data_IF_409367725199
#
_entry.id   IF_409367725199
#
_cell.length_a   1.000
_cell.length_b   1.000
_cell.length_c   1.000
_cell.angle_alpha   90.00
_cell.angle_beta   90.00
_cell.angle_gamma   90.00
#
_symmetry.space_group_name_H-M   'P 1'
#
loop_
_entity.id
_entity.type
_entity.pdbx_description
1 polymer ?
#
# COMPACT_ATOMS: atom_id res chain seq x y z
N UNK A 1 -12.89 45.07 42.49
CA UNK A 1 -12.95 46.49 41.59
C UNK A 1 -13.84 46.53 40.76
N UNK A 2 -14.94 47.04 40.76
CA UNK A 2 -16.33 47.28 39.94
C UNK A 2 -16.26 47.60 38.82
N UNK A 3 -16.56 47.03 37.74
CA UNK A 3 -17.26 47.90 36.63
C UNK A 3 -17.97 46.54 35.95
N UNK A 4 -19.27 46.70 35.91
CA UNK A 4 -20.57 46.29 35.11
C UNK A 4 -20.72 47.57 34.58
N UNK A 5 -21.41 47.59 32.90
CA UNK A 5 -22.20 48.41 32.52
C UNK A 5 -23.07 47.61 31.40
N UNK A 6 -24.40 47.88 31.97
CA UNK A 6 -25.14 47.73 30.43
C UNK A 6 -25.55 49.57 29.84
N UNK A 7 -26.47 48.90 28.31
CA UNK A 7 -26.98 49.40 28.01
C UNK A 7 -26.50 51.00 26.93
N UNK A 8 -26.76 51.18 25.95
CA UNK A 8 -28.10 52.25 25.40
C UNK A 8 -27.97 51.79 23.87
N UNK A 9 -29.14 52.46 23.35
CA UNK A 9 -29.93 52.22 21.87
C UNK A 9 -29.99 53.32 21.28
N UNK A 10 -30.54 53.94 19.95
CA UNK A 10 -31.53 55.02 19.28
C UNK A 10 -30.43 55.75 18.36
N UNK A 11 -30.75 55.86 17.15
CA UNK A 11 -31.23 56.68 16.21
C UNK A 11 -30.86 57.19 14.75
N UNK A 12 -31.46 56.97 13.87
CA UNK A 12 -32.04 58.19 12.74
C UNK A 12 -30.80 58.28 12.11
N UNK A 13 -31.02 57.96 10.38
CA UNK A 13 -32.02 58.42 9.49
C UNK A 13 -31.00 59.56 8.42
N UNK A 14 -31.00 59.40 6.83
CA UNK A 14 -31.33 60.02 5.94
C UNK A 14 -31.29 59.36 4.75
N UNK A 15 -31.84 59.21 3.46
CA UNK A 15 -31.90 58.85 2.16
C UNK A 15 -31.69 60.09 1.39
N UNK A 16 -32.15 60.00 -0.06
CA UNK A 16 -33.25 59.51 -0.48
C UNK A 16 -33.18 58.77 -1.55
N UNK A 17 -34.21 58.15 -2.44
CA UNK A 17 -34.94 57.94 -3.43
C UNK A 17 -34.53 57.92 -5.00
N UNK A 18 -34.77 57.11 -5.98
CA UNK A 18 -35.93 56.86 -6.42
C UNK A 18 -35.82 55.53 -7.40
N UNK A 19 -36.84 55.06 -8.11
CA UNK A 19 -37.98 55.17 -8.63
C UNK A 19 -38.44 53.39 -8.41
N UNK A 20 -40.07 53.34 -8.18
CA UNK A 20 -41.19 52.47 -8.36
C UNK A 20 -41.63 52.14 -10.00
N UNK A 21 -42.67 51.40 -9.83
CA UNK A 21 -43.31 49.87 -9.53
C UNK A 21 -43.97 49.13 -10.84
N UNK A 22 -45.02 48.07 -10.29
CA UNK A 22 -46.10 47.53 -10.42
C UNK A 22 -46.10 46.12 -10.44
N UNK A 23 -46.48 45.31 -9.32
CA UNK A 23 -48.03 45.39 -8.80
C UNK A 23 -48.24 43.64 -10.28
N UNK A 24 -48.50 42.33 -9.87
CA UNK A 24 -49.36 41.76 -9.19
C UNK A 24 -50.94 41.67 -9.83
N UNK A 25 -50.99 40.63 -10.26
CA UNK A 25 -52.55 39.64 -9.12
C UNK A 25 -52.84 38.66 -10.42
N UNK A 26 -53.84 37.54 -9.21
CA UNK A 26 -54.32 36.51 -9.53
C UNK A 26 -54.63 35.39 -10.85
N UNK A 27 -54.36 33.96 -10.76
CA UNK A 27 -55.58 33.54 -10.12
C UNK A 27 -56.55 32.81 -10.74
N UNK A 28 -56.83 31.54 -10.86
CA UNK A 28 -57.29 30.26 -11.29
C UNK A 28 -57.53 29.65 -12.66
N UNK A 29 -57.53 28.19 -12.66
CA UNK A 29 -58.06 26.95 -11.80
C UNK A 29 -58.48 25.74 -13.03
N UNK A 30 -58.48 24.45 -12.58
CA UNK A 30 -58.33 23.39 -13.25
C UNK A 30 -57.68 22.44 -13.93
N UNK A 31 -57.87 21.47 -14.17
CA UNK A 31 -58.25 19.86 -12.78
C UNK A 31 -57.70 18.59 -13.60
N UNK A 32 -58.11 17.25 -12.75
CA UNK A 32 -57.84 16.43 -12.74
C UNK A 32 -56.82 15.47 -12.02
N UNK A 33 -57.13 15.07 -10.94
CA UNK A 33 -57.65 13.90 -10.75
C UNK A 33 -57.03 12.49 -10.94
N UNK A 34 -57.02 11.83 -9.92
CA UNK A 34 -56.66 11.21 -8.79
C UNK A 34 -56.29 10.04 -8.15
N UNK A 35 -56.01 9.82 -6.57
CA UNK A 35 -55.92 8.91 -5.95
C UNK A 35 -54.84 7.67 -6.24
N UNK A 36 -53.73 7.33 -5.01
CA UNK A 36 -53.82 7.56 -3.94
C UNK A 36 -53.43 6.07 -3.05
N UNK A 37 -52.41 5.67 -2.58
CA UNK A 37 -52.11 5.04 -1.55
C UNK A 37 -50.70 5.07 -0.37
N UNK A 38 -51.53 4.93 0.20
CA UNK A 38 -50.57 5.29 1.91
C UNK A 38 -50.34 4.31 2.11
N UNK A 39 -49.03 3.15 2.34
CA UNK A 39 -49.09 2.07 3.58
C UNK A 39 -47.25 2.53 4.02
N UNK A 40 -47.53 3.68 5.02
CA UNK A 40 -46.09 3.26 6.13
C UNK A 40 -46.76 1.98 6.79
N UNK A 41 -44.75 1.34 6.83
CA UNK A 41 -44.72 0.76 7.78
C UNK A 41 -42.94 0.93 7.47
N UNK A 42 -42.51 1.75 8.55
CA UNK A 42 -40.77 1.67 9.04
C UNK A 42 -40.27 0.55 9.36
N UNK A 43 -39.03 0.46 8.73
CA UNK A 43 -37.89 0.18 8.46
C UNK A 43 -37.00 0.63 9.08
N UNK A 44 -35.87 0.91 9.75
CA UNK A 44 -34.86 1.04 10.86
C UNK A 44 -33.92 1.49 9.70
N UNK A 45 -33.14 2.36 10.46
CA UNK A 45 -31.95 3.15 10.41
C UNK A 45 -31.09 2.33 9.29
N UNK A 46 -30.42 1.93 7.93
CA UNK A 46 -28.75 2.12 7.59
C UNK A 46 -28.47 3.12 6.98
N UNK A 47 -27.88 3.57 7.78
CA UNK A 47 -27.08 4.94 6.78
C UNK A 47 -26.43 3.86 5.85
N UNK A 48 -26.80 4.09 3.81
CA UNK A 48 -25.81 4.05 2.83
C UNK A 48 -24.83 4.75 3.54
N UNK A 49 -23.66 3.71 3.76
CA UNK A 49 -22.37 4.26 3.13
C UNK A 49 -21.92 4.01 1.85
N UNK A 50 -21.35 4.71 1.62
CA UNK A 50 -20.90 5.10 -0.19
C UNK A 50 -19.59 3.94 0.04
N UNK A 51 -19.76 2.40 -0.16
CA UNK A 51 -19.13 1.58 -0.28
C UNK A 51 -19.08 1.22 -1.79
N UNK A 52 -17.98 1.51 -2.14
CA UNK A 52 -17.40 0.93 -3.76
C UNK A 52 -18.28 -0.25 -3.65
N UNK A 53 -18.09 -1.27 -5.31
CA UNK A 53 -18.98 -2.51 -5.38
C UNK A 53 -18.08 -3.38 -4.28
N UNK A 54 -18.90 -4.38 -3.82
CA UNK A 54 -18.71 -5.30 -3.01
C UNK A 54 -18.68 -6.77 -3.75
N UNK A 55 -17.58 -7.58 -3.17
CA UNK A 55 -17.59 -9.16 -3.76
C UNK A 55 -17.73 -9.96 -2.15
N UNK A 56 -18.72 -10.63 -2.40
CA UNK A 56 -19.13 -11.85 -1.91
C UNK A 56 -18.11 -12.94 -1.49
N UNK A 57 -17.75 -13.63 -0.41
CA UNK A 57 -16.87 -14.82 -0.40
C UNK A 57 -17.75 -15.69 -0.84
N UNK A 58 -16.79 -16.29 -1.88
CA UNK A 58 -17.71 -17.60 -2.17
C UNK A 58 -17.67 -19.08 -1.34
N UNK A 59 -18.85 -19.26 -1.64
CA UNK A 59 -19.43 -20.22 -1.18
C UNK A 59 -18.18 -22.01 -0.87
N UNK A 60 -18.02 -21.84 0.17
CA UNK A 60 -16.97 -23.33 0.46
C UNK A 60 -15.87 -22.50 0.43
N UNK A 61 -15.31 -21.49 0.58
CA UNK A 61 -13.75 -20.52 0.79
C UNK A 61 -14.01 -20.19 2.39
N UNK A 62 -12.67 -20.42 3.25
CA UNK A 62 -13.06 -20.15 4.36
C UNK A 62 -13.08 -18.12 4.55
N UNK A 63 -13.63 -17.95 5.56
CA UNK A 63 -14.09 -16.69 5.52
C UNK A 63 -12.75 -15.72 6.51
N UNK A 64 -12.51 -15.11 5.66
CA UNK A 64 -11.08 -14.12 6.30
C UNK A 64 -12.02 -13.51 7.56
N UNK A 65 -10.79 -13.35 8.77
CA UNK A 65 -11.05 -12.18 9.53
C UNK A 65 -10.04 -10.90 9.72
N UNK A 66 -10.75 -10.09 10.31
CA UNK A 66 -9.53 -8.85 10.55
C UNK A 66 -9.86 -8.48 12.09
N UNK A 67 -8.77 -8.21 12.66
CA UNK A 67 -8.43 -7.87 13.73
C UNK A 67 -7.36 -6.40 13.45
N UNK A 68 -7.59 -5.31 14.81
CA UNK A 68 -6.29 -4.28 14.72
C UNK A 68 -6.55 -3.73 16.34
N UNK A 69 -4.81 -3.60 16.34
CA UNK A 69 -4.73 -2.29 17.44
C UNK A 69 -3.88 -1.56 16.90
N UNK A 70 -3.99 -1.00 18.15
CA UNK A 70 -3.27 0.80 17.55
C UNK A 70 -2.81 1.43 18.52
N UNK A 71 -1.38 1.86 18.84
CA UNK A 71 -0.92 1.89 19.92
C UNK A 71 -0.27 3.31 19.42
N UNK A 72 -0.33 4.41 20.62
CA UNK A 72 0.69 5.28 20.45
C UNK A 72 2.08 5.33 20.51
N UNK A 73 2.57 6.20 19.52
CA UNK A 73 4.04 5.94 19.12
C UNK A 73 4.90 6.96 19.85
N UNK A 74 5.69 5.91 21.07
CA UNK A 74 6.60 6.95 21.72
C UNK A 74 7.07 8.93 21.27
N UNK A 75 7.07 8.69 19.57
CA UNK A 75 8.28 9.66 18.96
C UNK A 75 7.32 10.79 18.42
N UNK A 76 6.56 10.24 17.47
CA UNK A 76 5.36 10.81 17.07
C UNK A 76 4.32 9.55 16.25
N UNK A 77 2.89 9.68 16.19
CA UNK A 77 2.08 9.43 15.48
C UNK A 77 1.39 8.05 16.53
N UNK A 78 1.20 7.22 15.07
CA UNK A 78 0.36 6.19 16.07
C UNK A 78 0.84 4.27 15.21
N UNK A 79 1.57 3.68 16.04
CA UNK A 79 1.81 2.37 15.50
C UNK A 79 0.32 1.40 14.73
N UNK A 80 -0.19 1.31 13.86
CA UNK A 80 -1.18 0.15 13.33
C UNK A 80 -0.82 -1.45 13.54
N UNK A 81 -1.32 -1.96 13.82
CA UNK A 81 -1.05 -3.75 13.69
C UNK A 81 -2.38 -4.24 13.46
N UNK A 82 -2.57 -5.34 12.19
CA UNK A 82 -3.50 -5.53 11.74
C UNK A 82 -3.47 -7.31 11.44
N UNK A 83 -4.25 -7.69 12.31
CA UNK A 83 -4.22 -9.63 12.27
C UNK A 83 -5.50 -10.00 11.34
N UNK A 84 -4.70 -10.74 10.42
CA UNK A 84 -5.80 -11.59 8.98
C UNK A 84 -5.64 -12.99 9.66
N UNK A 85 -6.84 -13.38 9.56
CA UNK A 85 -6.84 -15.12 9.17
C UNK A 85 -8.02 -14.97 7.88
N UNK A 86 -7.04 -16.68 7.21
CA UNK A 86 -7.66 -17.01 5.97
C UNK A 86 -8.06 -15.94 4.77
N UNK A 87 -6.92 -15.09 4.73
CA UNK A 87 -6.44 -13.82 4.08
C UNK A 87 -5.00 -13.50 3.92
N UNK A 88 -4.38 -14.12 2.23
CA UNK A 88 -3.37 -13.64 1.87
C UNK A 88 -3.27 -12.02 0.97
N UNK A 89 -2.61 -11.63 2.06
CA UNK A 89 -2.17 -9.86 1.30
C UNK A 89 -0.91 -10.45 0.07
N UNK A 90 -1.11 -9.93 -1.19
CA UNK A 90 -1.07 -10.21 -2.50
C UNK A 90 -0.86 -9.03 -3.15
N UNK A 91 0.19 -8.33 -2.38
CA UNK A 91 0.42 -7.00 -3.47
C UNK A 91 0.91 -7.04 -4.67
N UNK A 92 1.61 -7.67 -5.50
CA UNK A 92 2.03 -8.52 -6.70
C UNK A 92 0.36 -8.35 -7.23
N UNK A 93 -0.30 -8.72 -7.27
CA UNK A 93 -1.51 -8.32 -7.38
C UNK A 93 -3.00 -7.69 -7.57
N UNK A 94 -2.71 -6.47 -6.57
CA UNK A 94 -3.35 -5.14 -6.92
C UNK A 94 -3.73 -4.72 -8.03
N UNK A 95 -4.81 -4.51 -8.10
CA UNK A 95 -5.43 -3.62 -9.40
C UNK A 95 -5.54 -4.75 -10.08
N UNK A 96 -5.73 -5.72 -10.03
CA UNK A 96 -6.04 -6.91 -10.87
C UNK A 96 -7.85 -7.39 -10.32
N UNK A 97 -8.13 -8.64 -11.50
CA UNK A 97 -9.33 -9.12 -10.95
C UNK A 97 -8.90 -10.11 -9.73
N UNK A 98 -10.14 -10.08 -8.98
CA UNK A 98 -10.67 -10.80 -7.40
C UNK A 98 -10.12 -12.09 -7.84
N UNK A 99 -9.14 -12.72 -6.81
CA UNK A 99 -8.61 -14.11 -6.27
C UNK A 99 -9.55 -14.68 -5.01
N UNK A 100 -10.03 -15.35 -4.86
CA UNK A 100 -10.83 -15.83 -3.43
C UNK A 100 -9.90 -15.85 -2.48
N UNK A 101 -9.80 -15.01 -1.40
CA UNK A 101 -9.02 -15.73 -0.26
C UNK A 101 -7.61 -14.63 -0.45
N UNK A 102 -7.53 -14.10 -1.95
CA UNK A 102 -6.35 -12.90 -2.09
C UNK A 102 -6.77 -11.61 -1.68
N UNK A 103 -6.24 -10.47 -1.74
CA UNK A 103 -6.07 -9.08 -1.81
C UNK A 103 -5.41 -8.36 -1.15
N UNK A 104 -5.69 -7.17 -0.80
CA UNK A 104 -5.09 -5.78 0.20
C UNK A 104 -5.93 -5.30 1.31
N UNK A 105 -6.15 -4.45 2.20
CA UNK A 105 -6.78 -3.70 3.19
C UNK A 105 -6.38 -2.18 2.62
N UNK A 106 -7.82 -1.48 2.98
CA UNK A 106 -7.99 0.15 2.67
C UNK A 106 -7.83 0.23 4.16
N UNK A 107 -7.13 1.79 5.02
CA UNK A 107 -7.09 2.13 5.84
C UNK A 107 -8.30 3.50 5.82
N UNK A 108 -9.16 3.34 6.91
CA UNK A 108 -9.99 5.16 7.15
C UNK A 108 -9.68 5.51 8.07
N UNK A 109 -9.66 6.97 8.04
CA UNK A 109 -9.42 7.64 9.17
C UNK A 109 -10.65 8.71 9.47
N UNK A 110 -11.24 8.54 10.28
CA UNK A 110 -12.76 9.60 10.36
C UNK A 110 -13.34 9.36 8.94
N UNK A 111 -13.45 8.11 8.41
CA UNK A 111 -14.27 8.08 7.26
C UNK A 111 -13.57 8.28 6.22
N UNK A 112 -12.37 8.80 5.64
CA UNK A 112 -11.95 9.28 5.12
C UNK A 112 -10.42 8.22 4.56
N UNK A 113 -10.53 7.91 3.17
CA UNK A 113 -9.29 6.56 2.78
C UNK A 113 -8.26 6.89 2.59
N UNK A 114 -7.13 7.10 4.30
CA UNK A 114 -5.62 7.51 4.51
C UNK A 114 -4.85 6.54 3.50
N UNK A 115 -4.61 5.46 2.95
CA UNK A 115 -4.01 4.43 2.55
C UNK A 115 -4.37 2.70 2.29
N UNK A 116 -3.47 2.44 1.32
CA UNK A 116 -3.88 1.18 1.02
C UNK A 116 -2.66 0.20 1.77
N UNK A 117 -3.18 -0.57 2.21
CA UNK A 117 -1.78 -1.59 3.33
C UNK A 117 -1.70 -2.71 2.94
N UNK A 118 -0.22 -3.26 3.05
CA UNK A 118 0.30 -4.31 2.18
C UNK A 118 0.96 -5.46 3.31
N UNK A 119 0.28 -5.11 4.45
CA UNK A 119 1.11 -5.69 5.25
C UNK A 119 0.18 -5.67 7.03
N UNK A 120 1.24 -6.90 7.83
CA UNK A 120 0.46 -6.69 9.09
C UNK A 120 0.88 -4.81 10.00
N UNK A 121 1.50 -3.95 9.87
CA UNK A 121 2.08 -3.31 10.49
C UNK A 121 2.02 -1.83 9.84
N UNK A 122 1.25 -0.97 10.12
CA UNK A 122 1.55 0.51 9.39
C UNK A 122 1.67 1.54 10.48
N UNK A 123 2.22 2.54 9.92
CA UNK A 123 2.17 3.92 10.97
C UNK A 123 1.56 4.66 10.60
N UNK A 124 0.88 5.28 11.44
CA UNK A 124 -0.43 6.45 11.19
C UNK A 124 0.32 7.83 11.92
N UNK A 125 0.68 9.05 10.57
CA UNK A 125 1.31 10.01 11.28
C UNK A 125 0.79 10.89 12.63
N UNK A 126 1.11 11.69 13.18
CA UNK A 126 0.66 13.05 13.68
C UNK A 126 -0.83 13.46 13.36
N UNK A 127 -1.65 13.04 14.52
CA UNK A 127 -3.52 13.12 14.34
C UNK A 127 -3.91 14.31 14.60
N UNK A 128 -4.96 15.42 14.40
CA UNK A 128 -5.47 16.56 15.18
C UNK A 128 -6.00 16.14 16.91
N UNK A 129 -6.19 16.92 17.65
CA UNK A 129 -6.42 16.57 19.10
C UNK A 129 -7.82 16.43 18.79
N UNK A 130 -8.30 15.08 19.63
CA UNK A 130 -9.55 14.75 19.71
C UNK A 130 -9.83 13.23 19.68
N UNK A 131 -10.97 12.99 19.28
CA UNK A 131 -11.37 11.46 19.22
C UNK A 131 -10.89 11.07 17.45
N UNK A 132 -10.79 9.92 16.90
CA UNK A 132 -10.80 9.85 15.54
C UNK A 132 -10.99 7.73 15.21
N UNK A 133 -11.70 7.68 14.73
CA UNK A 133 -12.25 6.60 13.93
C UNK A 133 -11.18 5.83 13.27
N UNK A 134 -10.50 4.98 13.79
CA UNK A 134 -9.58 4.15 12.52
C UNK A 134 -10.35 2.64 12.33
N UNK A 135 -10.62 2.80 10.70
CA UNK A 135 -11.03 1.62 10.12
C UNK A 135 -10.22 0.86 9.13
N UNK A 136 -9.91 -1.18 9.22
CA UNK A 136 -9.47 -1.33 8.25
C UNK A 136 -10.39 -1.97 7.61
N UNK A 137 -10.52 -2.48 6.42
CA UNK A 137 -11.30 -3.34 5.60
C UNK A 137 -10.64 -4.23 4.73
N UNK A 138 -11.37 -5.25 4.39
CA UNK A 138 -10.26 -5.95 4.10
C UNK A 138 -10.88 -5.92 2.03
N UNK A 139 -10.11 -5.65 1.34
CA UNK A 139 -10.55 -5.28 -0.13
C UNK A 139 -9.94 -6.88 -1.23
N UNK A 140 -10.51 -6.94 -2.10
CA UNK A 140 -10.53 -7.95 -2.87
C UNK A 140 -8.86 -7.59 -4.10
N UNK A 141 -8.78 -8.31 -4.84
CA UNK A 141 -7.56 -8.10 -5.81
C UNK A 141 -8.08 -6.40 -6.55
N UNK A 142 -9.28 -6.93 -6.91
CA UNK A 142 -9.98 -5.07 -7.87
C UNK A 142 -10.42 -3.92 -7.02
N UNK A 143 -9.69 -4.10 -6.21
CA UNK A 143 -10.26 -2.95 -4.99
C UNK A 143 -11.86 -3.26 -4.34
N UNK A 144 -12.73 -4.17 -4.95
CA UNK A 144 -14.06 -4.68 -4.20
C UNK A 144 -13.80 -4.79 -2.29
N UNK A 145 -14.74 -4.08 -1.71
CA UNK A 145 -14.85 -4.61 -0.22
C UNK A 145 -15.39 -6.49 -0.78
N UNK A 146 -14.38 -6.69 0.50
CA UNK A 146 -14.58 -8.54 0.70
C UNK A 146 -15.96 -8.08 1.98
N UNK A 147 -17.30 -8.78 1.40
CA UNK A 147 -18.38 -9.06 1.88
C UNK A 147 -19.06 -10.71 2.34
N UNK A 148 -19.45 -10.59 3.50
CA UNK A 148 -20.26 -12.30 3.90
C UNK A 148 -21.43 -12.03 4.36
N UNK A 149 -22.39 -12.30 3.68
CA UNK A 149 -23.74 -12.17 4.04
C UNK A 149 -24.25 -10.50 4.11
N UNK A 150 -23.86 -10.09 2.69
CA UNK A 150 -23.77 -8.35 2.54
C UNK A 150 -22.98 -7.30 3.72
N UNK A 151 -22.42 -8.21 4.72
CA UNK A 151 -21.43 -7.33 5.47
C UNK A 151 -20.08 -7.36 5.19
N UNK A 152 -19.82 -6.39 5.19
CA UNK A 152 -17.88 -5.97 4.79
C UNK A 152 -17.27 -6.73 5.81
N UNK A 153 -16.44 -6.85 5.35
CA UNK A 153 -14.99 -7.47 6.69
C UNK A 153 -13.99 -6.23 6.97
N UNK A 154 -14.23 -5.66 7.46
CA UNK A 154 -13.31 -4.55 8.59
C UNK A 154 -13.52 -4.77 9.91
N UNK A 155 -12.46 -4.31 10.50
CA UNK A 155 -12.52 -4.04 11.81
C UNK A 155 -11.95 -2.17 12.32
N UNK A 156 -12.79 -1.59 13.41
CA UNK A 156 -12.94 -0.43 13.59
C UNK A 156 -12.34 -0.31 14.98
N UNK A 157 -11.85 0.89 15.43
CA UNK A 157 -11.32 1.49 16.64
C UNK A 157 -11.58 2.76 16.81
N UNK A 158 -12.18 3.11 18.04
CA UNK A 158 -11.55 4.93 18.26
C UNK A 158 -10.14 4.55 19.55
N UNK A 159 -9.32 5.82 18.45
CA UNK A 159 -8.26 6.38 19.39
C UNK A 159 -8.49 7.66 19.74
N UNK A 160 -7.81 8.50 20.28
CA UNK A 160 -8.05 9.60 21.36
C UNK A 160 -6.84 10.08 21.21
N UNK A 161 -6.43 11.41 20.12
CA UNK A 161 -5.07 12.20 20.32
C UNK A 161 -5.07 13.28 20.89
N UNK A 162 -4.29 13.65 22.52
CA UNK A 162 -4.26 14.53 23.40
C UNK A 162 -3.86 15.78 22.74
N UNK A 163 -4.48 16.82 22.89
CA UNK A 163 -3.53 18.09 22.51
C UNK A 163 -2.19 18.51 22.68
N UNK A 164 -1.32 17.24 23.66
CA UNK A 164 -0.12 17.43 24.18
C UNK A 164 0.79 16.50 23.52
N UNK A 165 0.06 15.63 22.38
CA UNK A 165 0.90 14.80 21.21
C UNK A 165 1.71 15.40 20.80
N UNK A 166 1.68 17.13 20.52
CA UNK A 166 2.67 17.55 19.84
C UNK A 166 4.21 17.85 21.38
N UNK A 167 4.57 16.87 21.85
CA UNK A 167 5.24 16.63 22.78
C UNK A 167 6.53 16.64 22.36
N UNK A 168 7.18 17.75 22.33
CA UNK A 168 8.89 18.21 21.74
C UNK A 168 9.14 17.78 19.91
N UNK A 169 9.27 19.20 19.85
CA UNK A 169 9.50 19.56 17.98
C UNK A 169 11.02 19.44 18.37
N UNK A 170 11.91 18.61 19.06
CA UNK A 170 13.32 18.47 19.08
C UNK A 170 13.92 17.43 18.27
N UNK A 171 13.81 17.09 17.23
CA UNK A 171 14.89 15.94 16.72
C UNK A 171 16.01 16.08 17.10
N UNK A 172 16.11 15.26 18.65
CA UNK A 172 17.57 14.72 18.73
C UNK A 172 17.50 13.43 17.77
N UNK A 173 17.74 13.48 16.34
CA UNK A 173 18.60 12.56 15.85
C UNK A 173 19.62 12.20 16.73
N UNK A 174 19.53 10.68 17.05
CA UNK A 174 20.30 10.21 18.13
C UNK A 174 21.44 10.06 16.64
N UNK A 175 22.25 10.16 17.20
CA UNK A 175 23.94 10.28 16.29
C UNK A 175 23.68 8.73 15.27
N UNK A 176 24.33 9.16 13.96
CA UNK A 176 24.39 7.79 13.24
C UNK A 176 24.98 6.53 13.88
N UNK A 177 24.48 5.36 13.74
CA UNK A 177 24.83 4.22 14.47
C UNK A 177 25.23 3.40 13.16
N UNK A 178 26.44 3.02 13.32
CA UNK A 178 27.25 2.15 12.53
C UNK A 178 26.50 0.59 13.00
N UNK A 179 26.58 -0.34 11.75
CA UNK A 179 25.80 -0.78 11.61
C UNK A 179 26.57 -2.10 11.97
N UNK A 180 26.37 -3.82 12.33
CA UNK A 180 27.55 -4.75 12.23
C UNK A 180 27.50 -5.44 11.06
N UNK A 181 28.79 -5.83 10.97
CA UNK A 181 28.97 -6.81 10.12
C UNK A 181 28.11 -8.33 10.04
N UNK A 182 27.51 -8.90 8.62
CA UNK A 182 27.62 -8.74 7.42
C UNK A 182 26.50 -7.39 7.64
N UNK A 183 27.04 -6.57 6.08
CA UNK A 183 26.55 -4.59 6.55
C UNK A 183 25.16 -5.43 6.02
N UNK A 184 24.15 -4.12 6.36
CA UNK A 184 22.80 -4.18 5.84
C UNK A 184 22.49 -3.33 4.89
N UNK A 185 21.38 -3.89 3.87
CA UNK A 185 21.25 -3.08 2.56
C UNK A 185 19.91 -2.80 2.24
N UNK A 186 19.31 -2.25 1.36
CA UNK A 186 17.94 -1.92 1.19
C UNK A 186 17.88 -2.10 -0.57
N UNK A 187 17.01 -2.77 -0.81
CA UNK A 187 16.99 -2.74 -2.87
C UNK A 187 15.61 -2.04 -2.40
N UNK A 188 15.34 -0.84 -3.24
CA UNK A 188 14.04 0.14 -3.72
C UNK A 188 13.61 -0.33 -5.12
N UNK A 189 12.85 -0.91 -5.57
CA UNK A 189 11.64 -0.45 -6.69
C UNK A 189 10.21 0.09 -6.13
N UNK A 190 9.95 0.35 -7.67
CA UNK A 190 8.47 1.24 -7.66
C UNK A 190 8.19 0.25 -8.87
N UNK A 191 6.34 0.08 -8.75
CA UNK A 191 5.42 -1.09 -9.79
C UNK A 191 4.58 0.37 -10.03
N UNK A 192 4.66 0.49 -10.75
CA UNK A 192 3.23 0.84 -11.95
C UNK A 192 2.07 0.59 -11.21
N UNK A 193 0.88 1.76 -10.66
CA UNK A 193 0.04 0.75 -10.37
C UNK A 193 -1.21 1.08 -10.98
N UNK A 194 -2.03 -0.10 -11.68
CA UNK A 194 -2.96 0.00 -12.62
C UNK A 194 -4.24 0.57 -12.29
N UNK A 195 -4.94 1.20 -10.82
CA UNK A 195 -5.45 2.12 -10.29
C UNK A 195 -4.96 3.42 -10.32
N UNK A 196 -3.64 3.34 -10.89
CA UNK A 196 -2.86 4.82 -10.78
C UNK A 196 -1.81 4.98 -9.50
N UNK A 197 -0.90 5.86 -9.90
CA UNK A 197 0.11 6.04 -9.16
C UNK A 197 1.35 4.94 -8.89
N UNK A 198 1.94 4.99 -7.75
CA UNK A 198 3.11 3.77 -7.49
C UNK A 198 2.86 2.93 -6.22
N UNK A 199 3.81 2.08 -6.32
CA UNK A 199 3.75 0.99 -5.16
C UNK A 199 5.06 1.23 -4.61
N UNK A 200 5.79 1.17 -3.40
CA UNK A 200 7.45 1.00 -3.19
C UNK A 200 7.34 -0.41 -2.77
N UNK A 201 8.41 -1.00 -3.60
CA UNK A 201 9.05 -2.23 -3.26
C UNK A 201 10.07 -2.15 -2.58
N UNK A 202 10.51 -2.40 -1.04
CA UNK A 202 11.67 -2.07 -0.27
C UNK A 202 12.07 -3.09 0.83
N UNK A 203 12.86 -3.99 -0.10
CA UNK A 203 13.40 -5.09 0.81
C UNK A 203 14.66 -4.99 1.29
N UNK A 204 14.61 -4.79 3.39
CA UNK A 204 15.63 -4.63 3.74
C UNK A 204 16.68 -6.68 3.67
N UNK A 205 18.32 -6.30 3.64
CA UNK A 205 19.13 -7.55 3.57
C UNK A 205 20.13 -6.75 4.85
N UNK A 206 19.87 -8.31 5.83
CA UNK A 206 20.78 -8.20 6.82
C UNK A 206 20.34 -7.40 8.27
N UNK A 207 19.22 -7.06 7.84
CA UNK A 207 17.63 -6.20 8.95
C UNK A 207 16.83 -6.48 9.01
N UNK A 208 16.21 -6.68 10.35
CA UNK A 208 14.73 -7.14 10.51
C UNK A 208 14.13 -6.09 10.97
N UNK A 209 12.78 -5.91 9.91
CA UNK A 209 11.63 -4.93 10.56
C UNK A 209 10.97 -5.42 11.62
N UNK A 210 11.26 -4.28 12.50
CA UNK A 210 10.80 -4.70 13.63
C UNK A 210 9.86 -3.45 14.43
N UNK A 211 8.42 -2.98 13.79
CA UNK A 211 7.57 -2.04 14.42
C UNK A 211 7.23 -2.44 15.98
N UNK A 212 7.09 -3.63 16.24
CA UNK A 212 6.45 -3.49 17.54
C UNK A 212 7.58 -3.25 18.65
N UNK A 213 8.91 -2.57 18.16
CA UNK A 213 10.01 -2.49 18.82
C UNK A 213 10.14 -0.53 17.98
N UNK A 214 9.59 -0.14 17.64
CA UNK A 214 10.17 1.15 16.91
C UNK A 214 9.33 2.18 18.24
N UNK A 215 10.41 3.18 18.18
CA UNK A 215 10.34 4.36 19.25
C UNK A 215 11.35 3.40 20.08
N UNK A 216 11.16 2.27 20.66
CA UNK A 216 12.11 1.81 22.21
C UNK A 216 13.84 2.41 21.64
N UNK A 217 14.66 1.60 22.79
CA UNK A 217 16.04 1.34 22.51
C UNK A 217 16.33 0.56 21.39
N UNK A 218 17.52 0.96 20.67
CA UNK A 218 18.65 0.63 19.96
C UNK A 218 19.16 -1.18 20.54
N UNK A 219 18.58 -1.93 19.34
CA UNK A 219 18.86 -3.31 19.16
C UNK A 219 19.22 -3.72 17.87
N UNK A 220 20.92 -4.35 17.81
CA UNK A 220 21.43 -4.87 16.61
C UNK A 220 20.81 -4.98 15.58
N UNK A 221 20.71 -4.70 14.05
CA UNK A 221 20.34 -5.95 13.07
C UNK A 221 18.88 -5.62 12.86
N UNK A 222 18.01 -4.60 13.65
CA UNK A 222 16.57 -4.32 13.54
C UNK A 222 16.83 -2.94 13.43
N UNK A 223 14.76 -2.73 13.37
CA UNK A 223 14.65 -1.13 13.19
C UNK A 223 13.18 -0.86 12.11
N UNK A 224 13.46 0.19 11.53
CA UNK A 224 12.32 0.07 10.44
C UNK A 224 12.97 1.37 9.17
N UNK A 225 12.19 1.45 8.60
CA UNK A 225 12.83 2.30 7.22
C UNK A 225 12.10 3.40 6.99
N UNK A 226 12.47 4.30 6.80
CA UNK A 226 12.02 5.80 6.20
C UNK A 226 11.85 6.11 5.03
N UNK A 227 10.84 6.27 4.30
CA UNK A 227 10.70 7.00 3.09
C UNK A 227 10.73 8.45 2.89
N UNK A 228 11.71 8.64 1.89
CA UNK A 228 12.10 10.62 1.82
C UNK A 228 11.27 10.85 0.00
N UNK A 229 10.76 11.66 -0.07
CA UNK A 229 10.85 12.13 -1.23
C UNK A 229 11.60 13.48 -1.63
N UNK A 230 12.39 13.35 -2.21
CA UNK A 230 13.13 14.83 -3.13
C UNK A 230 14.10 15.22 -1.59
N UNK A 231 13.99 14.69 -0.62
CA UNK A 231 14.81 14.79 0.59
C UNK A 231 13.65 14.93 1.97
N UNK A 232 12.19 15.47 1.69
CA UNK A 232 11.75 15.41 2.64
C UNK A 232 11.54 13.73 3.23
N UNK A 233 11.15 13.65 4.37
CA UNK A 233 10.87 12.24 4.81
C UNK A 233 9.02 12.60 4.80
N UNK A 234 8.05 11.34 4.19
CA UNK A 234 7.18 11.26 3.67
C UNK A 234 6.47 10.18 4.52
N UNK A 235 7.26 9.11 4.94
CA UNK A 235 6.24 8.25 5.66
C UNK A 235 7.62 7.26 6.77
N UNK A 236 7.15 6.85 7.57
CA UNK A 236 7.78 5.44 8.27
C UNK A 236 6.96 4.06 7.63
N UNK A 237 8.14 3.32 7.30
CA UNK A 237 7.72 2.48 6.61
C UNK A 237 8.22 1.42 7.23
N UNK A 238 7.35 0.11 7.78
CA UNK A 238 7.09 -0.75 8.59
C UNK A 238 7.03 -2.86 8.16
N UNK A 239 6.92 -2.40 6.47
CA UNK A 239 6.83 -3.83 5.73
C UNK A 239 7.01 -3.37 4.38
N UNK A 240 7.79 -4.14 3.44
CA UNK A 240 8.14 -4.36 2.27
C UNK A 240 7.63 -3.93 1.36
N UNK A 241 6.25 -3.55 1.01
CA UNK A 241 5.23 -3.11 0.58
C UNK A 241 4.98 -1.99 1.27
N UNK A 242 4.79 -0.37 0.23
CA UNK A 242 4.11 0.67 0.64
C UNK A 242 3.67 1.35 -0.34
N UNK A 243 2.17 1.80 -0.13
CA UNK A 243 1.39 3.20 -1.39
C UNK A 243 2.58 4.04 -1.25
N UNK A 244 2.77 4.63 -2.62
CA UNK A 244 3.62 5.99 -2.65
C UNK A 244 2.19 7.10 -2.03
N UNK A 245 2.57 8.20 -2.06
CA UNK A 245 1.86 9.40 -1.94
C UNK A 245 1.78 10.18 -3.28
N UNK A 246 0.86 10.59 -3.76
CA UNK A 246 0.47 11.25 -4.89
C UNK A 246 1.64 12.16 -4.93
N UNK A 247 2.38 12.07 -6.21
CA UNK A 247 3.48 12.92 -6.65
C UNK A 247 2.72 13.71 -7.92
N UNK A 248 3.36 15.21 -7.77
CA UNK A 248 3.03 15.92 -9.09
C UNK A 248 3.84 15.75 -9.90
N UNK A 249 3.78 16.16 -11.11
CA UNK A 249 4.47 16.12 -12.44
C UNK A 249 5.93 16.25 -12.14
N UNK A 250 6.95 15.71 -13.02
CA UNK A 250 8.07 15.86 -12.59
C UNK A 250 8.95 14.59 -12.37
N UNK A 251 10.56 15.42 -12.11
CA UNK A 251 11.32 14.45 -11.40
C UNK A 251 11.65 14.16 -10.10
N UNK A 252 11.12 13.22 -9.51
CA UNK A 252 11.08 12.67 -8.09
C UNK A 252 12.70 12.48 -7.58
N UNK A 253 13.41 12.48 -6.43
CA UNK A 253 14.25 11.54 -5.83
C UNK A 253 13.36 10.55 -5.04
N UNK A 254 13.30 9.26 -5.12
CA UNK A 254 12.65 8.73 -4.16
C UNK A 254 13.99 7.82 -3.08
N UNK A 255 13.83 7.66 -1.68
CA UNK A 255 14.94 7.33 -1.27
C UNK A 255 13.98 6.33 -0.01
N UNK A 256 14.88 5.04 0.41
CA UNK A 256 14.08 4.41 1.46
C UNK A 256 15.52 4.58 2.33
N UNK A 257 15.66 4.79 3.30
CA UNK A 257 16.99 4.64 4.22
C UNK A 257 16.52 3.40 5.62
N UNK A 258 17.74 2.86 5.88
CA UNK A 258 17.88 2.06 7.05
C UNK A 258 17.38 2.50 8.43
N UNK A 259 16.29 2.75 9.48
CA UNK A 259 16.39 3.99 10.92
C UNK A 259 16.50 2.51 11.80
N UNK A 260 17.41 2.48 12.91
CA UNK A 260 17.33 1.90 14.13
C UNK A 260 15.84 2.22 14.65
N UNK A 261 15.96 0.96 16.06
CA UNK A 261 14.66 1.00 16.83
C UNK A 261 13.94 2.67 17.26
N UNK A 262 15.44 3.54 17.69
CA UNK A 262 15.34 4.69 18.34
C UNK A 262 15.45 5.72 17.38
N UNK A 263 15.35 5.74 16.41
CA UNK A 263 15.61 6.04 15.12
C UNK A 263 16.61 7.07 14.78
N UNK A 264 17.55 6.24 14.94
CA UNK A 264 18.55 6.63 14.55
C UNK A 264 19.22 6.29 13.05
N UNK A 265 19.72 6.68 12.25
CA UNK A 265 19.91 6.46 10.82
C UNK A 265 21.51 5.48 10.82
N UNK A 266 21.62 4.64 10.47
CA UNK A 266 21.98 3.14 9.96
C UNK A 266 23.08 3.62 9.50
N UNK A 267 24.56 2.97 9.36
CA UNK A 267 25.42 3.67 8.88
C UNK A 267 26.31 2.34 8.55
N UNK A 268 26.74 2.04 7.46
CA UNK A 268 27.72 0.79 6.85
C UNK A 268 29.49 1.84 6.20
N UNK A 269 30.52 1.57 7.29
CA UNK A 269 31.69 2.29 7.00
C UNK A 269 31.41 3.97 6.92
N UNK A 270 30.41 4.24 7.68
CA UNK A 270 30.08 5.79 7.77
C UNK A 270 29.11 6.42 6.67
N UNK A 271 28.66 5.08 6.21
CA UNK A 271 27.77 5.71 4.48
C UNK A 271 26.33 5.47 5.36
N UNK A 272 25.26 6.12 5.05
CA UNK A 272 23.57 6.05 5.48
C UNK A 272 23.72 4.87 4.87
N UNK A 273 22.91 3.80 5.16
CA UNK A 273 22.15 2.67 4.32
C UNK A 273 21.05 2.91 4.13
N UNK A 274 20.92 3.06 2.66
CA UNK A 274 19.94 3.86 1.67
C UNK A 274 19.72 3.18 0.24
N UNK A 275 18.34 2.74 0.34
CA UNK A 275 18.49 2.53 -1.43
C UNK A 275 17.57 4.02 -2.39
N UNK A 276 17.94 4.61 -3.23
CA UNK A 276 17.66 5.40 -4.04
C UNK A 276 17.24 5.41 -5.62
N UNK A 277 16.43 5.39 -5.85
CA UNK A 277 15.85 5.49 -7.37
C UNK A 277 15.12 6.80 -7.84
N UNK A 278 15.16 7.19 -9.05
CA UNK A 278 14.64 8.52 -9.72
C UNK A 278 13.45 7.94 -10.59
N UNK A 279 12.30 8.88 -9.98
CA UNK A 279 10.94 8.66 -10.76
C UNK A 279 11.13 9.93 -11.44
N UNK A 280 10.33 9.30 -12.87
CA UNK A 280 9.38 10.47 -13.69
C UNK A 280 8.45 10.43 -13.76
N UNK A 281 7.14 11.56 -13.71
CA UNK A 281 6.09 11.75 -13.41
C UNK A 281 5.31 12.41 -14.57
N UNK A 282 4.48 12.08 -15.69
CA UNK A 282 3.66 12.72 -16.43
C UNK A 282 2.64 13.30 -15.48
N UNK A 283 2.06 14.30 -16.21
CA UNK A 283 1.32 15.41 -15.97
C UNK A 283 0.03 14.36 -16.04
N UNK A 284 -0.66 13.63 -17.03
CA UNK A 284 -1.68 12.45 -16.76
C UNK A 284 -1.24 11.29 -15.47
N UNK A 285 0.13 10.81 -15.29
CA UNK A 285 -0.06 9.99 -14.22
C UNK A 285 -0.11 10.88 -12.90
N UNK A 286 -0.12 12.16 -12.41
CA UNK A 286 -0.03 13.23 -11.44
C UNK A 286 -1.49 13.73 -11.15
N UNK A 287 -2.02 13.45 -12.30
CA UNK A 287 -4.05 13.85 -12.29
C UNK A 287 -4.75 12.98 -12.25
N UNK A 288 -4.23 11.10 -11.91
CA UNK A 288 -4.95 10.25 -11.67
C UNK A 288 -5.41 10.64 -10.68
N UNK A 289 -6.06 10.09 -10.17
CA UNK A 289 -7.00 10.59 -9.08
C UNK A 289 -6.75 9.30 -7.79
N UNK A 290 -6.41 9.58 -6.47
CA UNK A 290 -5.80 8.82 -5.66
C UNK A 290 -6.72 8.06 -5.26
N UNK A 291 -7.08 6.61 -5.67
CA UNK A 291 -8.51 6.17 -5.37
C UNK A 291 -9.41 6.07 -6.19
N UNK A 292 -9.49 6.31 -7.75
CA UNK A 292 -10.66 6.47 -8.56
C UNK A 292 -10.46 5.15 -8.97
N UNK A 293 -10.86 4.14 -8.24
CA UNK A 293 -10.86 2.66 -8.96
C UNK A 293 -11.96 2.38 -9.59
N UNK A 294 -11.51 2.06 -10.71
CA UNK A 294 -11.95 2.17 -12.26
C UNK A 294 -12.68 1.32 -12.16
N UNK A 295 -14.43 1.34 -11.39
CA UNK A 295 -15.19 0.49 -11.82
C UNK A 295 -15.49 -0.08 -13.20
N UNK A 296 -15.17 -0.70 -13.66
CA UNK A 296 -15.49 -1.59 -14.82
C UNK A 296 -16.92 -2.20 -15.09
N UNK A 297 -17.64 -1.18 -15.14
CA UNK A 297 -19.25 -1.35 -15.70
C UNK A 297 -19.19 -0.69 -17.10
N UNK A 298 -18.63 -0.75 -17.82
CA UNK A 298 -19.26 -1.22 -19.33
C UNK A 298 -18.58 -2.28 -20.18
N UNK A 299 -19.35 -3.58 -20.63
CA UNK A 299 -19.41 -4.62 -20.87
C UNK A 299 -19.24 -4.01 -22.73
N UNK A 300 -18.46 -3.52 -22.85
CA UNK A 300 -17.91 -3.23 -24.92
C UNK A 300 -16.82 -3.81 -24.94
N UNK A 301 -16.83 -5.00 -25.80
CA UNK A 301 -16.10 -5.60 -26.70
C UNK A 301 -14.87 -4.82 -27.23
N UNK A 302 -14.05 -5.49 -26.82
CA UNK A 302 -12.37 -5.31 -28.14
C UNK A 302 -11.62 -6.10 -27.16
N UNK A 303 -11.72 -7.45 -28.17
CA UNK A 303 -10.57 -8.20 -28.10
C UNK A 303 -9.56 -7.60 -28.70
N UNK A 304 -8.27 -7.35 -27.89
CA UNK A 304 -7.11 -7.50 -28.14
C UNK A 304 -6.10 -8.21 -26.96
N UNK A 305 -5.48 -9.61 -27.18
CA UNK A 305 -4.51 -9.97 -26.06
C UNK A 305 -3.38 -9.32 -26.15
N UNK A 306 -3.39 -8.52 -24.93
CA UNK A 306 -2.12 -8.68 -23.93
C UNK A 306 -2.02 -9.46 -23.21
N UNK A 307 -1.63 -10.61 -23.10
CA UNK A 307 -1.48 -11.88 -22.28
C UNK A 307 -0.84 -11.60 -20.85
N UNK A 308 -1.73 -11.49 -20.09
CA UNK A 308 -1.20 -11.05 -18.80
C UNK A 308 -0.43 -11.94 -17.70
N UNK A 309 0.76 -12.01 -17.67
CA UNK A 309 1.48 -13.08 -17.21
C UNK A 309 0.89 -13.85 -15.95
N UNK A 310 -0.01 -15.15 -15.79
CA UNK A 310 -0.56 -15.15 -14.74
C UNK A 310 0.62 -15.77 -13.91
N UNK A 311 1.18 -16.09 -12.57
CA UNK A 311 2.09 -16.92 -11.74
C UNK A 311 1.48 -18.35 -11.76
N UNK A 312 2.94 -19.03 -12.60
CA UNK A 312 2.79 -20.30 -12.75
C UNK A 312 2.46 -21.07 -11.77
N UNK A 313 2.08 -22.38 -11.86
CA UNK A 313 1.34 -23.36 -11.10
C UNK A 313 2.45 -23.70 -9.56
N UNK A 314 1.51 -23.20 -8.45
CA UNK A 314 2.59 -23.64 -7.34
C UNK A 314 3.23 -24.62 -7.55
N UNK A 315 4.09 -25.20 -7.10
CA UNK A 315 4.84 -26.51 -6.94
C UNK A 315 5.64 -26.40 -4.96
N UNK A 316 6.07 -27.99 -5.21
CA UNK A 316 6.34 -28.27 -3.68
C UNK A 316 7.34 -27.52 -2.93
N UNK A 317 7.87 -26.94 -3.97
CA UNK A 317 9.35 -26.44 -3.89
C UNK A 317 9.06 -24.57 -2.98
N UNK A 318 8.46 -24.18 -3.89
CA UNK A 318 7.66 -22.76 -3.02
C UNK A 318 7.39 -22.09 -1.83
N UNK A 319 8.14 -21.21 -1.36
CA UNK A 319 8.95 -21.05 -0.05
C UNK A 319 8.25 -19.53 -0.19
N UNK A 320 8.18 -18.86 0.93
CA UNK A 320 7.93 -17.09 1.46
C UNK A 320 9.07 -16.89 0.81
N UNK A 321 9.26 -15.56 0.38
CA UNK A 321 10.34 -14.83 0.15
C UNK A 321 11.10 -13.64 0.87
N UNK A 322 9.99 -13.93 2.01
CA UNK A 322 10.57 -13.72 3.70
C UNK A 322 11.55 -14.52 4.48
N UNK A 323 11.62 -16.06 3.90
CA UNK A 323 11.97 -16.49 4.38
C UNK A 323 13.66 -16.86 3.80
N UNK A 324 13.99 -16.13 2.68
CA UNK A 324 14.80 -16.75 1.94
C UNK A 324 16.29 -15.77 2.60
N UNK A 325 17.29 -17.17 2.73
CA UNK A 325 18.39 -16.76 3.06
C UNK A 325 19.23 -15.95 2.08
N UNK A 326 19.35 -16.09 0.76
CA UNK A 326 19.90 -15.33 -0.32
C UNK A 326 18.86 -14.99 -1.32
N UNK A 327 19.07 -13.53 -1.87
CA UNK A 327 18.10 -13.08 -2.95
C UNK A 327 19.48 -12.82 -4.17
N UNK A 328 18.94 -13.46 -5.16
CA UNK A 328 19.45 -13.58 -6.63
C UNK A 328 18.90 -12.67 -7.14
N UNK A 329 19.19 -11.55 -7.81
CA UNK A 329 19.20 -10.55 -8.69
C UNK A 329 19.54 -10.67 -10.11
N UNK A 330 18.80 -10.46 -11.37
CA UNK A 330 18.91 -10.79 -12.46
C UNK A 330 18.25 -9.34 -13.64
N UNK A 331 18.77 -8.69 -13.83
CA UNK A 331 18.59 -8.10 -15.35
C UNK A 331 18.37 -7.98 -16.21
N UNK A 332 17.42 -8.04 -16.98
CA UNK A 332 17.75 -8.85 -18.30
C UNK A 332 17.20 -7.53 -19.43
N UNK A 333 17.90 -7.24 -20.57
CA UNK A 333 18.09 -6.22 -21.27
C UNK A 333 18.01 -6.76 -22.58
N UNK A 334 17.22 -6.48 -23.93
CA UNK A 334 17.35 -6.73 -24.81
C UNK A 334 16.98 -8.43 -24.75
N UNK A 335 16.50 -9.35 -23.98
CA UNK A 335 16.46 -10.38 -23.61
C UNK A 335 17.87 -11.37 -23.27
N UNK A 336 18.76 -10.60 -22.79
CA UNK A 336 19.88 -11.09 -22.26
C UNK A 336 20.36 -10.53 -20.95
N UNK A 337 21.19 -11.56 -20.06
CA UNK A 337 21.27 -10.77 -18.58
C UNK A 337 22.40 -10.06 -18.63
N UNK A 338 22.05 -8.43 -17.99
CA UNK A 338 23.20 -7.61 -17.51
C UNK A 338 24.17 -8.45 -16.79
N UNK A 339 25.22 -8.25 -17.28
CA UNK A 339 26.79 -8.60 -17.34
C UNK A 339 27.10 -10.49 -17.69
N UNK A 340 26.09 -10.89 -18.46
CA UNK A 340 26.09 -12.16 -18.98
C UNK A 340 25.74 -13.30 -17.90
N UNK A 341 25.76 -14.30 -18.40
CA UNK A 341 25.37 -15.57 -17.51
C UNK A 341 26.19 -15.64 -16.28
N UNK A 342 26.07 -15.46 -15.20
CA UNK A 342 26.54 -16.01 -14.09
C UNK A 342 26.03 -17.27 -13.02
N UNK A 343 27.47 -17.97 -12.77
CA UNK A 343 27.21 -18.99 -11.68
C UNK A 343 27.25 -18.49 -10.19
N UNK A 344 25.80 -18.45 -9.98
CA UNK A 344 25.84 -18.28 -8.39
C UNK A 344 25.21 -19.26 -7.59
N UNK A 345 26.28 -19.56 -6.45
CA UNK A 345 26.41 -20.23 -5.74
C UNK A 345 25.37 -20.45 -4.41
N UNK A 346 24.23 -21.15 -4.20
CA UNK A 346 23.47 -21.33 -2.91
C UNK A 346 23.92 -22.37 -1.64
N UNK A 347 23.47 -22.29 -0.60
CA UNK A 347 23.27 -23.93 0.55
C UNK A 347 22.35 -24.55 0.27
N UNK A 348 22.57 -26.10 -0.04
CA UNK A 348 21.83 -26.91 0.11
C UNK A 348 20.62 -27.09 1.49
N UNK A 349 19.27 -26.92 0.93
CA UNK A 349 18.27 -26.60 2.03
C UNK A 349 17.81 -25.49 2.55
N UNK A 350 18.67 -24.27 1.89
CA UNK A 350 18.42 -23.00 2.03
C UNK A 350 17.00 -22.58 0.78
N UNK A 351 16.50 -21.53 1.54
CA UNK A 351 15.13 -20.83 0.52
C UNK A 351 15.95 -19.46 -0.05
N UNK A 352 15.52 -19.80 -1.31
CA UNK A 352 16.51 -18.98 -1.99
C UNK A 352 15.27 -18.02 -2.60
N UNK A 353 15.39 -16.36 -2.88
CA UNK A 353 14.40 -15.78 -3.52
C UNK A 353 15.42 -15.56 -4.92
N UNK A 354 14.61 -15.40 -6.05
CA UNK A 354 14.99 -14.85 -7.28
C UNK A 354 13.91 -13.91 -7.76
N UNK A 355 14.78 -12.72 -8.23
CA UNK A 355 13.90 -11.76 -8.61
C UNK A 355 14.69 -11.19 -9.76
N UNK A 356 13.96 -11.14 -10.81
CA UNK A 356 14.04 -11.28 -12.20
C UNK A 356 13.67 -9.95 -13.01
N UNK A 357 14.07 -8.89 -13.69
CA UNK A 357 13.44 -8.06 -14.28
C UNK A 357 14.05 -8.02 -15.42
N UNK A 358 12.77 -7.35 -16.75
CA UNK A 358 13.37 -7.39 -17.98
C UNK A 358 12.76 -6.59 -18.73
N UNK A 359 12.92 -5.87 -19.75
CA UNK A 359 12.42 -5.43 -21.05
C UNK A 359 11.61 -6.40 -21.97
N UNK A 360 11.55 -7.37 -21.61
CA UNK A 360 10.37 -8.16 -22.46
C UNK A 360 9.93 -9.33 -21.88
N UNK A 361 9.23 -9.76 -22.26
CA UNK A 361 7.77 -10.32 -21.25
C UNK A 361 8.00 -12.25 -21.95
N UNK A 362 8.25 -12.85 -20.31
CA UNK A 362 8.64 -14.02 -20.58
C UNK A 362 7.87 -14.94 -19.29
N UNK A 363 8.46 -16.08 -19.07
CA UNK A 363 8.53 -16.83 -18.41
C UNK A 363 9.89 -17.52 -17.86
N UNK A 364 10.34 -17.33 -16.43
CA UNK A 364 11.30 -17.59 -15.91
C UNK A 364 11.20 -19.29 -15.59
N UNK A 365 12.23 -19.94 -16.11
CA UNK A 365 11.93 -21.12 -15.76
C UNK A 365 13.36 -21.59 -14.90
N UNK A 366 12.91 -21.97 -13.67
CA UNK A 366 14.25 -22.82 -12.79
C UNK A 366 14.16 -24.54 -12.85
N UNK A 367 15.54 -25.01 -13.87
CA UNK A 367 15.04 -26.17 -14.21
C UNK A 367 15.85 -27.13 -13.17
N UNK A 368 15.15 -28.13 -13.02
CA UNK A 368 14.94 -29.11 -11.90
C UNK A 368 14.14 -29.10 -10.78
N UNK A 369 13.34 -27.87 -10.70
CA UNK A 369 12.41 -27.71 -9.67
C UNK A 369 10.84 -27.08 -10.62
N UNK A 370 11.06 -27.02 -11.89
CA UNK A 370 10.24 -27.32 -12.03
C UNK A 370 9.12 -26.00 -12.47
N UNK A 371 9.76 -25.14 -11.76
CA UNK A 371 9.10 -23.80 -11.44
C UNK A 371 9.19 -22.80 -12.48
N UNK A 372 8.21 -22.51 -13.04
CA UNK A 372 7.73 -21.24 -13.94
C UNK A 372 7.32 -19.75 -13.19
N UNK A 373 7.72 -18.69 -13.73
CA UNK A 373 7.50 -17.45 -13.32
C UNK A 373 7.47 -16.50 -14.35
N UNK A 374 6.25 -15.86 -14.58
CA UNK A 374 5.77 -14.79 -15.53
C UNK A 374 6.16 -13.94 -14.87
N UNK A 375 7.19 -13.34 -15.97
CA UNK A 375 7.37 -11.96 -16.04
C UNK A 375 7.08 -11.08 -17.17
N UNK A 376 7.20 -9.57 -17.03
CA UNK A 376 6.79 -8.42 -18.27
C UNK A 376 7.81 -6.96 -18.06
N UNK A 377 7.73 -6.35 -18.95
CA UNK A 377 7.90 -5.12 -18.84
C UNK A 377 7.17 -4.52 -17.54
N UNK A 378 8.37 -3.92 -16.29
CA UNK A 378 7.64 -3.61 -15.47
C UNK A 378 7.02 -4.57 -14.06
N UNK A 379 6.94 -5.84 -14.66
CA UNK A 379 6.35 -6.42 -13.73
C UNK A 379 7.42 -7.98 -12.94
N UNK A 380 8.40 -7.67 -12.33
CA UNK A 380 9.25 -8.91 -12.23
C UNK A 380 8.46 -10.21 -11.93
N UNK A 381 9.36 -10.89 -12.19
CA UNK A 381 9.19 -12.23 -11.81
C UNK A 381 10.01 -12.67 -9.83
N UNK A 382 9.16 -12.31 -9.15
CA UNK A 382 9.98 -12.27 -7.93
C UNK A 382 8.95 -13.34 -7.15
N UNK A 383 9.75 -14.34 -6.52
CA UNK A 383 9.54 -15.39 -6.21
C UNK A 383 10.32 -16.66 -5.07
N UNK A 384 10.25 -17.37 -4.41
CA UNK A 384 11.19 -18.12 -3.41
C UNK A 384 11.11 -19.43 -3.51
N UNK A 385 12.10 -20.50 -3.32
CA UNK A 385 11.86 -21.74 -3.43
C UNK A 385 13.11 -22.32 -2.59
N UNK A 386 12.53 -23.57 -2.04
CA UNK A 386 13.86 -24.40 -0.92
C UNK A 386 14.61 -24.87 -1.84
N UNK A 387 16.14 -24.88 -2.23
CA UNK A 387 17.13 -25.44 -2.75
C UNK A 387 17.11 -26.76 -2.17
N UNK A 388 16.28 -27.87 -2.34
CA UNK A 388 16.34 -29.24 -1.90
C UNK A 388 17.49 -30.54 -2.76
N UNK A 389 17.23 -29.74 -4.01
CA UNK A 389 18.07 -30.58 -4.90
C UNK A 389 19.75 -30.01 -5.42
N UNK A 390 20.68 -31.04 -4.64
CA UNK A 390 22.00 -30.97 -4.98
C UNK A 390 22.32 -30.59 -6.26
N UNK A 391 23.10 -29.76 -7.04
CA UNK A 391 23.24 -29.81 -8.68
C UNK A 391 23.59 -28.22 -9.13
N UNK A 392 24.10 -28.49 -10.23
CA UNK A 392 24.10 -27.24 -11.71
C UNK A 392 22.87 -27.08 -12.05
N UNK A 393 21.93 -25.99 -12.19
CA UNK A 393 20.46 -25.61 -12.77
C UNK A 393 20.64 -24.76 -13.52
N UNK A 394 20.15 -24.78 -14.55
CA UNK A 394 19.83 -23.20 -15.57
C UNK A 394 18.68 -22.88 -15.20
N UNK A 395 18.45 -21.72 -15.49
CA UNK A 395 17.69 -20.63 -14.39
C UNK A 395 17.71 -19.67 -16.33
N UNK A 396 16.75 -20.07 -16.66
CA UNK A 396 16.51 -19.71 -18.17
C UNK A 396 14.78 -18.48 -18.15
N UNK A 397 14.96 -18.11 -19.81
CA UNK A 397 13.65 -17.78 -20.06
C UNK A 397 13.02 -19.03 -20.92
N UNK A 398 11.96 -19.24 -20.91
CA UNK A 398 11.03 -20.77 -21.52
C UNK A 398 11.24 -20.71 -22.80
N UNK A 399 10.29 -19.68 -23.05
CA UNK A 399 9.68 -19.17 -24.38
C UNK A 399 11.04 -19.72 -25.56
N UNK A 400 11.92 -18.12 -25.19
CA UNK A 400 13.44 -18.18 -25.79
C UNK A 400 14.43 -19.03 -25.78
N UNK A 401 14.51 -20.12 -24.52
CA UNK A 401 15.45 -20.60 -23.76
C UNK A 401 16.79 -19.85 -23.73
N UNK A 402 16.55 -18.85 -23.33
CA UNK A 402 17.36 -17.95 -23.11
C UNK A 402 18.19 -17.89 -21.84
N UNK A 403 19.44 -18.41 -21.41
CA UNK A 403 19.68 -18.75 -20.08
C UNK A 403 20.18 -17.06 -19.30
N UNK A 404 20.05 -17.27 -18.36
CA UNK A 404 20.11 -16.28 -16.96
C UNK A 404 21.04 -16.24 -16.25
N UNK A 405 20.79 -17.26 -16.00
CA UNK A 405 22.32 -17.55 -14.89
C UNK A 405 22.54 -19.35 -14.88
N UNK A 406 23.60 -20.17 -14.18
CA UNK A 406 23.32 -21.19 -13.43
C UNK A 406 23.49 -21.29 -12.18
N UNK A 407 22.11 -21.66 -11.28
CA UNK A 407 22.38 -21.83 -9.72
C UNK A 407 23.14 -22.98 -9.80
N UNK A 408 24.07 -22.80 -8.41
CA UNK A 408 25.01 -24.26 -7.87
C UNK A 408 24.44 -24.27 -6.82
N UNK A 409 23.76 -25.45 -6.09
CA UNK A 409 23.17 -26.11 -5.04
C UNK A 409 23.84 -26.77 -4.71
N UNK A 410 24.66 -26.54 -3.17
CA UNK A 410 26.04 -27.43 -2.89
C UNK A 410 26.04 -27.18 -1.28
#
# INVERSE_FOLDING_TARGET
MVLMLLAAACGRDDGPATATPEAADAAETQAGQEMGDMGDTGQDASGHHDHGTSVEVAEGVPVPTIAIEVTEDPVEGWNLRILTTDFRIVPENVSTSHVDGEGHMHLYIDGEKVSRLYGEWHHIGALAPGEHEVRVELSANDHSALAVDGNIIDATTVIVADEMSGRATGHSHAGAREAQRPYPSVSVELVDDLAGGWILHAVPSNFRLAPGNASSGHVDGEGHMHLYVNGDKVARVYETWYQMPPLPAGTHEIKVALQTNDHAPLTADGIKVAGTITLEVSEDEATMPAGSEHGTDTSDDLSEEAGHAMAGTPTQYDADTSDAAQTITVEVVDGGPVGGVQRVAVDLGSVVALMVTSDVSEEVHVHGYDILRAMSSGHPAHFAFTAEIPGVFEVEFEGSGRLLLLLEVS
#
